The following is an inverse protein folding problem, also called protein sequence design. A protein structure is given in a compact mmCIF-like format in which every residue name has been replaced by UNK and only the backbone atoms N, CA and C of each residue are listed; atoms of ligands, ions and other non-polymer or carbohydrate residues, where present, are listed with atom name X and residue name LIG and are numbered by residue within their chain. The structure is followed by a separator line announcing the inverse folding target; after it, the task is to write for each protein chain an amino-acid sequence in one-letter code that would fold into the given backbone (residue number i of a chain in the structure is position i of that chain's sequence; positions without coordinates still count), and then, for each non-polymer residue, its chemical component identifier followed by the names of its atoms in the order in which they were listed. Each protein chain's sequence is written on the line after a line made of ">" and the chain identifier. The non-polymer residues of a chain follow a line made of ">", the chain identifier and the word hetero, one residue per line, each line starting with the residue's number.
data_IF_639641449512
#
_entry.id   IF_639641449512
#
_cell.length_a   1.000
_cell.length_b   1.000
_cell.length_c   1.000
_cell.angle_alpha   90.00
_cell.angle_beta   90.00
_cell.angle_gamma   90.00
#
_symmetry.space_group_name_H-M   'P 1'
#
loop_
_entity.id
_entity.type
_entity.pdbx_description
1 polymer ?
#
# COMPACT_ATOMS: atom_id res chain seq x y z
N UNK A 1 25.31 -21.32 17.23
CA UNK A 1 23.56 -21.97 16.64
C UNK A 1 22.43 -20.96 16.71
N UNK A 2 21.85 -20.37 17.52
CA UNK A 2 21.14 -19.74 17.70
C UNK A 2 20.75 -18.61 17.03
N UNK A 3 22.19 -18.02 17.14
CA UNK A 3 22.04 -16.57 16.19
C UNK A 3 21.96 -16.76 14.58
N UNK A 4 22.46 -17.78 14.00
CA UNK A 4 22.20 -18.02 13.21
C UNK A 4 20.51 -18.69 12.64
N UNK A 5 20.00 -19.03 13.36
CA UNK A 5 18.60 -18.94 12.75
C UNK A 5 17.84 -17.93 13.44
N UNK A 6 18.10 -16.61 14.45
CA UNK A 6 17.75 -15.79 14.09
C UNK A 6 17.53 -14.95 13.20
N UNK A 7 18.48 -15.10 12.80
CA UNK A 7 18.93 -14.11 11.25
C UNK A 7 17.97 -14.88 9.82
N UNK A 8 17.28 -16.31 9.78
CA UNK A 8 17.09 -16.76 8.84
C UNK A 8 15.63 -16.51 8.93
N UNK A 9 14.94 -16.60 10.20
CA UNK A 9 13.28 -16.06 10.12
C UNK A 9 12.85 -15.03 10.62
N UNK A 10 12.20 -14.60 10.48
CA UNK A 10 11.36 -13.60 10.57
C UNK A 10 9.84 -13.53 10.65
N UNK A 11 9.31 -12.99 11.52
CA UNK A 11 7.90 -12.61 11.54
C UNK A 11 7.52 -11.56 10.86
N UNK A 12 6.34 -11.90 9.54
CA UNK A 12 6.24 -10.64 9.23
C UNK A 12 4.39 -10.67 9.71
N UNK A 13 3.78 -9.55 10.08
CA UNK A 13 2.60 -8.72 10.19
C UNK A 13 1.95 -8.77 9.13
N UNK A 14 1.18 -9.71 8.75
CA UNK A 14 -0.02 -9.26 7.87
C UNK A 14 -1.08 -8.32 8.53
N UNK A 15 -1.18 -7.27 7.73
CA UNK A 15 -2.66 -6.25 8.37
C UNK A 15 -3.53 -6.77 7.95
N UNK A 16 -4.80 -7.04 8.96
CA UNK A 16 -5.92 -7.03 8.18
C UNK A 16 -6.89 -5.60 7.72
N UNK A 17 -7.89 -5.87 7.50
CA UNK A 17 -8.60 -5.01 7.01
C UNK A 17 -9.90 -4.45 7.88
N UNK A 18 -9.68 -2.99 7.88
CA UNK A 18 -10.52 -1.89 8.48
C UNK A 18 -11.83 -2.09 8.17
N UNK A 19 -12.73 -2.38 8.93
CA UNK A 19 -13.97 -2.86 8.46
C UNK A 19 -14.93 -1.31 7.55
N UNK A 20 -15.71 -1.60 6.80
CA UNK A 20 -16.50 0.11 6.91
C UNK A 20 -17.67 -0.04 7.75
N UNK A 21 -18.12 1.54 7.21
CA UNK A 21 -18.93 2.30 8.04
C UNK A 21 -20.21 2.70 7.13
N UNK A 22 -21.03 1.98 7.31
CA UNK A 22 -22.16 2.28 6.34
C UNK A 22 -23.71 3.51 7.02
N UNK A 23 -24.06 3.89 6.15
CA UNK A 23 -25.16 4.47 6.24
C UNK A 23 -26.80 3.68 6.53
N UNK A 24 -27.57 4.28 6.74
CA UNK A 24 -29.08 3.94 7.39
C UNK A 24 -29.37 2.95 5.43
N UNK A 25 -29.17 3.54 4.90
CA UNK A 25 -29.39 2.94 3.03
C UNK A 25 -28.56 2.19 2.42
N UNK A 26 -27.59 1.62 3.43
CA UNK A 26 -26.04 1.21 3.26
C UNK A 26 -25.36 1.58 1.95
N UNK A 27 -25.14 3.06 2.27
CA UNK A 27 -24.31 3.44 1.61
C UNK A 27 -23.33 3.79 2.07
N UNK A 28 -21.94 3.72 0.81
CA UNK A 28 -20.15 3.64 2.29
C UNK A 28 -20.10 5.02 2.71
N UNK A 29 -19.91 5.27 3.57
CA UNK A 29 -19.20 6.43 4.47
C UNK A 29 -18.16 6.66 4.75
N UNK A 30 -17.65 5.23 5.28
CA UNK A 30 -16.02 5.53 5.14
C UNK A 30 -15.65 3.48 4.50
N UNK A 31 -14.85 3.46 4.27
CA UNK A 31 -13.85 2.37 3.84
C UNK A 31 -12.75 2.01 3.05
N UNK A 32 -12.10 0.86 3.76
CA UNK A 32 -10.27 0.63 3.31
C UNK A 32 -9.99 0.47 1.85
N UNK A 33 -9.62 0.72 1.10
CA UNK A 33 -9.00 0.84 -0.52
C UNK A 33 -7.83 0.12 -0.06
N UNK A 34 -7.19 -0.76 -0.96
CA UNK A 34 -5.86 -1.10 -0.88
C UNK A 34 -5.39 -0.21 -1.97
N UNK A 35 -4.07 0.76 -1.61
CA UNK A 35 -3.34 1.78 -2.74
C UNK A 35 -2.07 0.85 -3.13
N UNK A 36 -1.42 0.60 -3.68
CA UNK A 36 0.06 0.51 -4.16
C UNK A 36 1.08 1.54 -4.50
N UNK A 37 2.29 1.18 -3.95
CA UNK A 37 3.51 1.71 -3.68
C UNK A 37 4.29 1.26 -4.90
N UNK A 38 5.00 1.55 -5.90
CA UNK A 38 5.64 1.43 -7.04
C UNK A 38 7.20 1.90 -6.31
N UNK A 39 8.36 0.60 -6.21
CA UNK A 39 9.49 1.27 -5.73
C UNK A 39 10.57 0.34 -6.84
N UNK A 40 11.47 0.82 -7.11
CA UNK A 40 12.55 0.56 -7.69
C UNK A 40 14.06 0.08 -6.77
N UNK A 41 14.46 -1.03 -7.59
CA UNK A 41 15.86 -1.65 -6.82
C UNK A 41 17.23 -0.91 -8.02
N UNK A 42 17.35 -0.06 -7.94
CA UNK A 42 18.58 0.45 -9.01
C UNK A 42 19.92 -0.59 -9.04
N UNK A 43 20.16 -1.24 -7.94
CA UNK A 43 21.04 -2.04 -7.98
C UNK A 43 21.12 -3.67 -8.37
N UNK A 44 20.00 -3.52 -8.20
CA UNK A 44 19.54 -5.00 -8.98
C UNK A 44 19.54 -5.58 -10.23
N UNK A 45 19.43 -4.62 -11.02
CA UNK A 45 19.00 -4.36 -12.37
C UNK A 45 20.69 -4.55 -13.14
N UNK A 46 20.78 -5.35 -14.02
CA UNK A 46 21.61 -5.25 -14.83
C UNK A 46 21.86 -3.79 -15.78
N UNK A 47 23.26 -4.28 -16.04
CA UNK A 47 23.49 -2.46 -16.96
C UNK A 47 23.52 -2.44 -18.19
N UNK A 48 22.68 -3.78 -18.82
CA UNK A 48 22.54 -3.87 -20.27
C UNK A 48 20.77 -4.16 -20.32
N UNK A 49 20.27 -4.45 -19.19
CA UNK A 49 18.76 -4.08 -18.79
C UNK A 49 18.28 -2.76 -18.45
N UNK A 50 19.06 -2.16 -17.68
CA UNK A 50 18.82 -0.49 -18.00
C UNK A 50 19.31 -0.07 -18.71
N UNK A 51 20.17 -0.05 -19.80
CA UNK A 51 19.97 0.57 -20.49
C UNK A 51 19.66 0.64 -21.81
N UNK A 52 19.18 -0.64 -21.89
CA UNK A 52 18.03 -1.04 -22.60
C UNK A 52 16.61 -0.71 -22.69
N UNK A 53 15.93 -0.07 -21.34
CA UNK A 53 14.74 -0.43 -21.10
C UNK A 53 14.48 1.13 -20.75
N UNK A 54 15.68 1.89 -19.96
CA UNK A 54 15.27 3.12 -19.13
C UNK A 54 14.61 4.08 -19.74
N UNK A 55 14.97 3.86 -21.77
CA UNK A 55 13.86 4.82 -22.59
C UNK A 55 12.63 5.10 -22.60
N UNK A 56 12.36 3.59 -22.36
CA UNK A 56 10.87 2.66 -22.81
C UNK A 56 10.12 3.26 -21.65
N UNK A 57 10.65 2.54 -20.63
CA UNK A 57 9.90 2.64 -19.12
C UNK A 57 9.76 4.56 -18.67
N UNK A 58 10.67 4.98 -19.27
CA UNK A 58 10.34 6.36 -18.91
C UNK A 58 9.50 7.22 -19.44
N UNK A 59 9.21 6.60 -20.82
CA UNK A 59 8.38 7.38 -21.95
C UNK A 59 7.07 6.76 -21.41
N UNK A 60 6.44 5.72 -20.96
CA UNK A 60 5.42 4.97 -20.35
C UNK A 60 4.91 5.78 -18.84
N UNK A 61 6.10 5.75 -18.52
CA UNK A 61 5.63 7.06 -16.76
C UNK A 61 5.35 8.30 -17.60
N UNK A 62 5.83 8.97 -18.06
CA UNK A 62 5.94 10.06 -18.49
C UNK A 62 4.19 10.07 -19.15
N UNK A 63 3.51 9.10 -20.07
CA UNK A 63 2.42 9.25 -20.60
C UNK A 63 1.36 8.82 -19.45
N UNK A 64 1.70 8.43 -18.83
CA UNK A 64 0.52 7.66 -17.75
C UNK A 64 0.40 8.87 -15.90
N UNK A 65 1.72 9.46 -15.87
CA UNK A 65 1.97 10.19 -14.92
C UNK A 65 2.18 12.05 -15.06
N UNK A 66 2.24 12.28 -16.19
CA UNK A 66 2.36 13.77 -16.68
C UNK A 66 3.26 14.31 -16.77
N UNK A 67 4.95 13.89 -16.15
CA UNK A 67 6.06 14.44 -15.95
C UNK A 67 6.84 14.20 -17.18
N UNK A 68 7.05 15.17 -18.18
CA UNK A 68 8.48 14.87 -18.90
C UNK A 68 9.37 13.76 -19.09
N UNK A 69 9.84 12.71 -19.70
CA UNK A 69 10.41 11.50 -19.86
C UNK A 69 11.73 11.95 -20.02
N UNK A 70 12.26 13.04 -19.78
CA UNK A 70 13.88 13.28 -19.35
C UNK A 70 14.07 13.20 -18.14
N UNK A 71 12.38 13.77 -17.09
CA UNK A 71 12.66 13.75 -15.31
C UNK A 71 12.62 12.08 -15.71
N UNK A 72 12.18 11.60 -15.37
CA UNK A 72 12.33 9.89 -15.08
C UNK A 72 13.46 9.08 -15.50
N UNK A 73 14.37 9.80 -16.39
CA UNK A 73 15.25 9.29 -16.90
C UNK A 73 16.47 9.67 -16.05
N UNK A 74 16.37 11.13 -15.76
CA UNK A 74 17.05 11.77 -14.81
C UNK A 74 17.15 10.97 -13.40
N UNK A 75 16.41 10.74 -12.85
CA UNK A 75 15.55 9.87 -11.83
C UNK A 75 16.22 9.17 -11.28
N UNK A 76 16.10 8.00 -12.50
CA UNK A 76 16.73 6.47 -12.50
C UNK A 76 18.07 6.45 -12.51
N UNK A 77 18.45 7.23 -13.24
CA UNK A 77 20.38 7.64 -13.32
C UNK A 77 20.62 7.90 -12.31
N UNK A 78 20.11 9.04 -11.23
CA UNK A 78 20.66 9.31 -10.18
C UNK A 78 20.78 8.21 -8.84
N UNK A 79 19.14 7.38 -9.00
CA UNK A 79 19.35 6.39 -8.11
C UNK A 79 20.28 5.45 -8.48
N UNK A 80 20.77 5.16 -9.70
CA UNK A 80 21.56 4.07 -9.88
C UNK A 80 23.19 4.54 -9.65
N UNK A 81 23.42 5.42 -9.65
CA UNK A 81 24.54 6.16 -9.04
C UNK A 81 24.95 6.38 -7.92
N UNK A 82 23.69 6.88 -7.08
CA UNK A 82 22.99 6.03 -5.73
C UNK A 82 23.40 5.16 -4.81
N UNK A 83 23.61 3.96 -5.80
CA UNK A 83 23.00 2.80 -5.38
C UNK A 83 21.62 2.66 -4.59
N UNK A 84 20.91 3.28 -4.73
CA UNK A 84 19.25 3.84 -4.27
C UNK A 84 18.78 2.32 -4.42
N UNK A 85 18.37 1.21 -3.58
CA UNK A 85 17.53 0.05 -3.19
C UNK A 85 16.13 0.11 -3.19
N UNK A 86 15.84 1.22 -2.88
CA UNK A 86 14.53 1.60 -2.47
C UNK A 86 13.90 2.80 -3.09
N UNK A 87 14.39 3.56 -4.32
CA UNK A 87 13.78 4.09 -5.01
C UNK A 87 12.35 4.33 -5.06
N UNK A 88 11.34 5.49 -4.53
CA UNK A 88 9.87 5.64 -4.92
C UNK A 88 10.05 6.30 -6.62
N UNK A 89 9.06 4.96 -6.99
CA UNK A 89 8.76 5.51 -8.56
C UNK A 89 6.93 5.98 -8.67
N UNK A 90 5.66 5.56 -8.09
CA UNK A 90 4.59 6.07 -8.00
C UNK A 90 4.33 5.52 -6.63
N UNK A 91 2.96 6.34 -6.14
CA UNK A 91 2.16 5.47 -4.60
C UNK A 91 1.30 6.54 -5.23
N UNK A 92 0.06 5.82 -4.42
CA UNK A 92 -1.32 5.77 -4.29
C UNK A 92 -1.92 5.21 -5.71
N UNK A 93 -1.45 3.95 -5.83
CA UNK A 93 -1.94 3.72 -7.32
C UNK A 93 -2.84 2.71 -6.96
N UNK A 94 -4.31 3.22 -7.75
CA UNK A 94 -5.50 1.83 -7.50
C UNK A 94 -4.92 0.89 -8.20
N UNK A 95 -5.52 -0.32 -7.89
CA UNK A 95 -5.37 -1.70 -8.21
C UNK A 95 -5.17 -1.73 -10.33
N UNK A 96 -6.09 -0.71 -10.98
CA UNK A 96 -5.87 -0.79 -12.29
C UNK A 96 -4.13 -0.11 -12.81
N UNK A 97 -3.87 0.42 -12.19
CA UNK A 97 -2.52 1.79 -12.45
C UNK A 97 -1.46 1.01 -11.78
N UNK A 98 -1.64 0.50 -10.68
CA UNK A 98 -0.89 -0.51 -10.24
C UNK A 98 -0.68 -2.02 -11.61
N UNK A 99 -0.92 -2.56 -12.11
CA UNK A 99 -0.84 -3.47 -12.64
C UNK A 99 -0.68 -2.97 -14.71
N UNK A 100 -1.07 -1.84 -15.02
CA UNK A 100 -0.47 -1.75 -15.81
C UNK A 100 1.03 -0.88 -15.58
N UNK A 101 0.96 0.24 -14.53
CA UNK A 101 2.96 0.08 -14.24
C UNK A 101 4.46 -0.85 -13.92
N UNK A 102 3.11 -1.81 -13.66
CA UNK A 102 3.92 -3.49 -12.98
C UNK A 102 4.35 -4.06 -14.54
N UNK A 103 3.48 -3.73 -15.69
CA UNK A 103 3.83 -4.39 -16.44
C UNK A 103 4.63 -3.72 -17.65
N UNK A 104 4.86 -1.85 -17.25
CA UNK A 104 5.69 -1.57 -18.18
C UNK A 104 7.54 -1.89 -18.18
N UNK A 105 7.94 -1.62 -19.24
CA UNK A 105 9.37 -2.07 -19.90
C UNK A 105 10.32 -1.93 -18.32
N UNK A 106 11.13 -3.16 -18.38
CA UNK A 106 12.15 -3.36 -17.40
C UNK A 106 11.22 -3.47 -15.84
N UNK A 107 10.28 -3.16 -15.48
CA UNK A 107 9.68 -3.40 -14.54
C UNK A 107 9.07 -4.63 -14.21
N UNK A 108 8.52 -5.02 -15.56
CA UNK A 108 7.60 -6.69 -16.27
C UNK A 108 8.67 -7.83 -15.77
N UNK A 109 10.05 -7.37 -16.01
CA UNK A 109 10.84 -8.17 -15.43
C UNK A 109 11.23 -8.99 -14.15
N UNK A 110 10.26 -8.19 -13.17
CA UNK A 110 9.70 -8.42 -11.79
C UNK A 110 10.86 -7.89 -10.97
N UNK A 111 11.17 -8.61 -9.41
CA UNK A 111 11.89 -8.13 -8.35
C UNK A 111 13.33 -8.21 -8.56
N UNK A 112 13.87 -9.65 -9.37
CA UNK A 112 14.95 -9.77 -9.71
C UNK A 112 16.06 -9.17 -10.79
N UNK A 113 15.53 -8.97 -11.57
CA UNK A 113 15.81 -8.62 -13.02
C UNK A 113 15.42 -7.16 -13.33
N UNK A 114 13.78 -6.95 -13.23
CA UNK A 114 13.47 -5.43 -13.17
C UNK A 114 13.49 -4.34 -11.88
N UNK A 115 13.99 -5.14 -11.14
CA UNK A 115 14.06 -4.23 -9.56
C UNK A 115 12.96 -3.76 -9.54
N UNK A 116 11.94 -4.20 -9.48
CA UNK A 116 10.22 -3.91 -9.11
C UNK A 116 10.26 -4.52 -7.73
N UNK A 117 10.13 -3.39 -7.04
CA UNK A 117 9.27 -3.47 -5.48
C UNK A 117 7.58 -2.86 -5.28
N UNK A 118 6.96 -3.52 -4.96
CA UNK A 118 5.30 -3.45 -4.88
C UNK A 118 5.03 -3.42 -3.51
N UNK A 119 4.81 -2.35 -2.90
CA UNK A 119 4.12 -1.73 -1.32
C UNK A 119 2.98 -1.85 -1.82
N UNK A 120 1.79 -2.49 -1.19
CA UNK A 120 0.53 -2.38 -0.60
C UNK A 120 -0.01 -1.76 1.02
N UNK A 121 -0.87 -0.95 0.74
CA UNK A 121 -1.25 -0.27 1.85
C UNK A 121 -2.59 0.08 1.66
N UNK A 122 -3.38 0.19 2.88
CA UNK A 122 -4.74 0.40 2.90
C UNK A 122 -4.82 1.86 3.42
N UNK A 123 -6.34 2.77 2.38
CA UNK A 123 -6.25 3.86 2.82
C UNK A 123 -7.50 3.59 3.22
N UNK A 124 -7.81 5.13 4.25
CA UNK A 124 -9.17 5.10 4.43
C UNK A 124 -9.59 6.19 3.27
N UNK A 125 -10.96 5.62 2.59
CA UNK A 125 -11.46 6.46 1.76
C UNK A 125 -12.94 6.65 2.02
N UNK A 126 -13.17 8.29 2.05
CA UNK A 126 -14.73 8.44 2.47
C UNK A 126 -15.82 8.64 0.90
N UNK A 127 -16.22 7.70 0.36
CA UNK A 127 -16.95 7.61 -1.01
C UNK A 127 -17.86 8.64 -1.12
N UNK A 128 -18.53 9.26 0.06
CA UNK A 128 -19.61 10.25 -0.72
C UNK A 128 -19.15 12.15 -0.37
N UNK A 129 -17.62 11.70 -0.02
CA UNK A 129 -17.07 13.27 0.10
C UNK A 129 -17.29 13.51 1.54
N UNK A 130 -17.37 15.12 1.45
CA UNK A 130 -17.87 15.85 3.02
C UNK A 130 -18.81 15.34 3.55
N UNK A 131 -20.19 14.24 3.20
CA UNK A 131 -21.36 13.99 4.04
C UNK A 131 -20.75 13.53 4.97
N UNK A 132 -21.39 14.09 6.11
CA UNK A 132 -20.90 13.32 7.30
C UNK A 132 -19.32 13.21 7.69
N UNK A 133 -18.48 14.09 7.25
CA UNK A 133 -16.98 13.79 7.25
C UNK A 133 -16.82 14.12 8.75
N UNK A 134 -17.32 15.05 9.61
CA UNK A 134 -17.35 15.66 11.04
C UNK A 134 -18.08 14.50 11.87
N UNK A 135 -18.70 14.02 11.80
CA UNK A 135 -19.44 12.81 12.07
C UNK A 135 -18.71 11.35 12.22
N UNK A 136 -18.55 10.84 10.79
CA UNK A 136 -18.01 9.82 10.74
C UNK A 136 -16.02 9.79 11.30
N UNK A 137 -15.72 11.02 10.92
CA UNK A 137 -14.49 11.46 11.17
C UNK A 137 -13.17 10.78 10.63
N UNK A 138 -11.52 10.88 11.12
CA UNK A 138 -10.62 10.47 10.15
C UNK A 138 -9.46 10.28 11.27
N UNK A 139 -8.82 9.09 10.56
CA UNK A 139 -7.34 9.43 11.17
C UNK A 139 -6.75 10.50 11.49
N UNK A 140 -6.11 10.92 12.50
CA UNK A 140 -5.27 12.01 12.49
C UNK A 140 -3.95 11.70 13.14
N UNK A 141 -2.70 12.50 12.54
CA UNK A 141 -1.39 11.87 12.96
C UNK A 141 -1.07 13.07 14.36
N UNK A 142 -1.16 12.84 15.46
CA UNK A 142 -0.63 13.89 16.95
C UNK A 142 0.72 13.24 17.29
N UNK A 143 1.15 14.41 18.14
CA UNK A 143 2.61 13.98 18.36
C UNK A 143 3.06 12.61 19.32
N UNK A 144 1.60 12.41 20.07
CA UNK A 144 1.70 10.86 20.45
C UNK A 144 1.46 10.01 20.02
N UNK A 145 1.16 9.96 18.29
CA UNK A 145 0.72 8.76 17.40
C UNK A 145 -0.56 9.13 17.11
N UNK A 146 -0.99 8.25 16.38
CA UNK A 146 -2.11 8.02 15.40
C UNK A 146 -3.38 7.91 16.27
N UNK A 147 -4.34 9.14 16.19
CA UNK A 147 -5.81 8.87 16.82
C UNK A 147 -6.87 8.68 16.14
N UNK A 148 -7.82 8.56 15.77
CA UNK A 148 -9.20 8.43 15.35
C UNK A 148 -10.21 9.02 16.01
N UNK A 149 -10.87 9.65 15.55
CA UNK A 149 -11.82 10.81 16.28
C UNK A 149 -13.19 10.54 15.28
N UNK A 150 -14.25 10.57 15.73
CA UNK A 150 -15.74 10.43 15.56
C UNK A 150 -16.34 9.39 15.46
N UNK A 151 -17.16 8.26 14.68
CA UNK A 151 -17.39 7.50 14.65
C UNK A 151 -15.83 6.49 14.46
N UNK A 152 -14.99 6.81 13.38
CA UNK A 152 -13.79 5.96 13.06
C UNK A 152 -13.25 5.81 14.86
N UNK A 153 -13.02 6.90 15.84
CA UNK A 153 -12.87 6.80 17.10
C UNK A 153 -13.36 5.94 18.00
N UNK A 154 -14.81 6.35 18.27
CA UNK A 154 -15.80 5.77 19.47
C UNK A 154 -16.01 3.97 18.67
N UNK A 155 -15.78 3.35 17.55
CA UNK A 155 -16.06 2.15 16.91
C UNK A 155 -14.61 1.76 16.64
N UNK A 156 -13.34 2.09 17.26
CA UNK A 156 -12.16 1.83 16.63
C UNK A 156 -11.63 0.29 17.25
N UNK A 157 -12.02 0.00 18.05
CA UNK A 157 -11.85 -1.47 18.83
C UNK A 157 -12.32 -2.44 17.87
N UNK A 158 -13.95 -2.20 17.35
CA UNK A 158 -14.38 -3.17 16.41
C UNK A 158 -14.02 -3.03 15.16
N UNK A 159 -13.48 -1.92 14.59
CA UNK A 159 -13.42 -1.36 13.31
C UNK A 159 -12.14 -1.91 12.79
N UNK A 160 -10.69 -1.79 13.49
CA UNK A 160 -9.56 -1.88 13.70
C UNK A 160 -9.06 -3.63 12.73
N UNK A 161 -10.23 -4.89 13.57
CA UNK A 161 -9.31 -6.05 13.44
C UNK A 161 -8.50 -6.63 14.08
N UNK A 162 -7.37 -7.33 13.71
CA UNK A 162 -6.30 -8.08 14.57
C UNK A 162 -5.23 -8.33 13.25
N UNK A 163 -4.26 -8.20 13.36
CA UNK A 163 -3.06 -8.09 12.49
C UNK A 163 -2.63 -10.28 12.86
N UNK A 164 -2.58 -10.49 11.41
CA UNK A 164 -1.60 -11.64 11.41
C UNK A 164 -0.41 -11.69 11.48
N UNK A 165 0.18 -12.71 11.64
CA UNK A 165 1.51 -13.42 11.73
C UNK A 165 2.22 -14.44 10.95
N UNK A 166 2.77 -14.50 10.12
CA UNK A 166 3.14 -15.13 9.10
C UNK A 166 5.00 -15.28 9.56
N UNK A 167 5.64 -16.81 9.77
CA UNK A 167 6.52 -16.58 9.58
C UNK A 167 7.13 -16.88 8.36
N UNK A 168 8.59 -16.40 7.88
CA UNK A 168 9.02 -16.27 6.51
C UNK A 168 10.75 -16.71 6.78
N UNK A 169 11.11 -17.62 5.99
CA UNK A 169 12.58 -18.18 6.11
C UNK A 169 13.30 -17.50 5.33
N UNK A 170 14.27 -17.21 5.84
CA UNK A 170 15.16 -16.81 4.41
C UNK A 170 16.55 -18.05 3.81
N UNK A 171 15.97 -18.14 2.36
CA UNK A 171 16.09 -19.21 1.97
C UNK A 171 17.78 -19.29 0.98
N UNK A 172 17.94 -18.22 0.00
CA UNK A 172 19.08 -17.93 -0.19
C UNK A 172 18.99 -16.47 -0.72
N UNK A 173 20.18 -15.46 -0.80
CA UNK A 173 20.66 -14.03 -1.51
C UNK A 173 18.62 -13.22 -1.39
N UNK A 174 18.07 -13.27 -0.11
CA UNK A 174 17.25 -12.24 -0.10
C UNK A 174 16.03 -12.68 -0.24
N UNK A 175 16.32 -14.09 -0.76
CA UNK A 175 14.60 -14.76 -1.09
C UNK A 175 13.95 -15.15 1.01
N UNK A 176 12.88 -14.92 0.48
CA UNK A 176 12.18 -15.23 1.80
C UNK A 176 11.04 -16.09 1.48
N UNK A 177 11.12 -17.45 2.04
CA UNK A 177 9.84 -18.37 1.81
C UNK A 177 9.19 -18.66 2.85
N UNK A 178 7.81 -18.86 2.81
CA UNK A 178 7.23 -18.81 3.78
C UNK A 178 7.05 -20.27 4.67
N UNK A 179 6.85 -20.40 5.94
CA UNK A 179 7.28 -21.64 6.46
C UNK A 179 6.06 -21.66 7.44
N UNK A 180 5.75 -22.64 6.83
CA UNK A 180 4.21 -23.52 7.38
C UNK A 180 4.50 -23.50 9.06
N UNK A 181 3.96 -23.16 9.91
CA UNK A 181 4.06 -23.12 11.31
C UNK A 181 2.74 -22.95 11.93
N UNK A 182 2.61 -24.34 13.20
CA UNK A 182 1.65 -24.22 13.84
C UNK A 182 1.57 -22.99 14.41
N UNK A 183 2.33 -21.73 14.98
CA UNK A 183 2.48 -20.40 14.80
C UNK A 183 1.73 -19.28 14.22
N UNK A 184 1.41 -19.62 12.49
CA UNK A 184 1.06 -18.87 12.32
C UNK A 184 -0.58 -18.45 12.50
N UNK A 185 -0.94 -17.01 12.90
CA UNK A 185 -2.19 -16.42 12.74
C UNK A 185 -2.76 -15.81 11.58
N UNK A 186 -3.66 -15.91 11.33
CA UNK A 186 -4.50 -15.65 10.06
C UNK A 186 -5.00 -14.14 10.71
N UNK A 187 -4.91 -13.15 9.82
CA UNK A 187 -5.56 -11.83 9.71
C UNK A 187 -7.03 -12.25 9.92
N UNK A 188 -7.82 -11.47 11.44
CA UNK A 188 -9.14 -11.26 11.15
C UNK A 188 -9.48 -9.80 11.00
N UNK A 189 -9.83 -9.39 10.10
CA UNK A 189 -11.12 -8.41 9.71
C UNK A 189 -11.78 -7.86 10.62
N UNK A 190 -11.56 -6.28 10.89
CA UNK A 190 -12.73 -5.82 11.77
C UNK A 190 -13.89 -6.03 11.19
N UNK A 191 -15.10 -5.56 12.31
CA UNK A 191 -16.35 -5.37 12.19
C UNK A 191 -16.90 -4.34 11.31
N UNK A 192 -18.35 -4.59 10.31
CA UNK A 192 -18.38 -3.34 9.98
C UNK A 192 -19.57 -2.38 11.05
N UNK A 193 -19.55 -1.04 10.69
CA UNK A 193 -20.46 -0.47 11.82
C UNK A 193 -21.75 -0.11 10.70
N UNK A 194 -23.16 -0.23 11.15
CA UNK A 194 -24.09 0.28 10.27
C UNK A 194 -24.71 1.14 11.37
N UNK A 195 -24.91 2.81 10.58
CA UNK A 195 -25.22 3.58 11.66
C UNK A 195 -26.83 4.05 11.24
N UNK A 196 -27.35 4.71 12.00
CA UNK A 196 -28.64 5.01 11.38
C UNK A 196 -28.50 6.61 10.99
N UNK A 197 -27.37 7.18 10.15
CA UNK A 197 -27.33 8.52 9.59
C UNK A 197 -28.03 8.59 7.98
N UNK A 198 -28.99 9.37 8.01
CA UNK A 198 -29.16 9.18 6.38
C UNK A 198 -28.77 10.14 5.68
N UNK A 199 -28.23 9.58 4.77
CA UNK A 199 -27.14 10.70 3.83
C UNK A 199 -27.60 12.26 3.09
N UNK A 200 -29.39 11.70 2.80
CA UNK A 200 -29.83 12.78 2.16
C UNK A 200 -30.22 13.84 2.81
N UNK A 201 -30.73 13.43 4.50
CA UNK A 201 -30.83 14.33 5.42
C UNK A 201 -29.48 15.08 5.63
N UNK A 202 -28.25 14.41 5.45
CA UNK A 202 -27.02 15.53 5.63
C UNK A 202 -26.37 16.06 5.06
N UNK A 203 -26.90 15.71 3.29
CA UNK A 203 -26.27 16.33 2.09
C UNK A 203 -27.01 17.58 2.36
N UNK A 204 -28.80 17.75 2.84
CA UNK A 204 -29.41 18.86 2.62
C UNK A 204 -28.78 19.78 4.22
N UNK A 205 -28.20 19.09 5.24
CA UNK A 205 -27.73 20.18 6.32
C UNK A 205 -26.36 20.97 5.54
N UNK A 206 -25.92 20.35 4.65
CA UNK A 206 -24.29 20.99 4.35
C UNK A 206 -24.52 21.95 3.32
N UNK A 207 -25.55 21.89 2.66
CA UNK A 207 -26.02 22.94 1.63
C UNK A 207 -26.92 24.61 2.44
#
# INVERSE_FOLDING_TARGET
>A
RDLAKKNTVKNWLIPSSRGDIYSDDGSLLATSVPKYEIRFDAVTVSKASFKEYLSPLANELSAMFGKPSSYYISKFKKARTNKNRYMLVAKNLGYSDYIKTKNFPLLKLGPYKGGLIVKQTNVREHPIGKVAERLVGNEKKGTTGVYNIGLEGAYDEYLRGKDGKRLKQKIAKGQWKPVFDENEVEPVDGYDVITTINVNIQDIAHH
#
